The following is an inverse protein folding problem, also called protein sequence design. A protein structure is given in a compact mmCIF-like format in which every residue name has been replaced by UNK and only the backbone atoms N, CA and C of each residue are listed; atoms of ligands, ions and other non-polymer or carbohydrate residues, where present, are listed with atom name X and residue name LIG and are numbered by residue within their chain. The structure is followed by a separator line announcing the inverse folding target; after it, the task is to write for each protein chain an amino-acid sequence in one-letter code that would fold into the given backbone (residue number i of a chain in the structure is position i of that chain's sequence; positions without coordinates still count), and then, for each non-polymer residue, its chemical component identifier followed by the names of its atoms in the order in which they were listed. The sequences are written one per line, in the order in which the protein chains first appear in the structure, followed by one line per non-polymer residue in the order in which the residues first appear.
data_IF_500277040682
#
_entry.id   IF_500277040682
#
_cell.length_a   1.000
_cell.length_b   1.000
_cell.length_c   1.000
_cell.angle_alpha   90.00
_cell.angle_beta   90.00
_cell.angle_gamma   90.00
#
_symmetry.space_group_name_H-M   'P 1'
#
loop_
_entity.id
_entity.type
_entity.pdbx_description
1 polymer ?
#
# COMPACT_ATOMS: atom_id res chain seq x y z
N UNK A 1 17.50 -15.20 -23.05
CA UNK A 1 16.98 -15.28 -21.86
C UNK A 1 15.68 -15.81 -22.05
N UNK A 2 15.15 -16.52 -21.13
CA UNK A 2 13.65 -17.15 -21.05
C UNK A 2 12.75 -15.07 -20.46
N UNK A 3 11.80 -14.95 -21.27
CA UNK A 3 10.85 -13.44 -20.92
C UNK A 3 10.50 -14.25 -19.53
N UNK A 4 10.89 -13.07 -18.89
CA UNK A 4 10.14 -13.11 -17.77
C UNK A 4 8.73 -13.49 -17.70
N UNK A 5 8.11 -14.87 -16.87
CA UNK A 5 6.94 -14.54 -16.32
C UNK A 5 6.17 -14.13 -15.90
N UNK A 6 4.76 -13.80 -15.94
CA UNK A 6 3.60 -12.75 -14.87
C UNK A 6 3.82 -13.07 -13.70
N UNK A 7 3.82 -14.19 -13.05
CA UNK A 7 4.24 -14.94 -11.53
C UNK A 7 5.98 -13.89 -11.59
N UNK A 8 6.93 -14.25 -12.04
CA UNK A 8 7.97 -13.46 -11.88
C UNK A 8 8.02 -12.21 -11.48
N UNK A 9 7.30 -11.65 -12.39
CA UNK A 9 7.46 -9.82 -12.63
C UNK A 9 6.13 -9.47 -11.22
N UNK A 10 5.31 -10.57 -10.97
CA UNK A 10 4.71 -10.07 -9.25
C UNK A 10 5.20 -10.24 -8.42
N UNK A 11 6.14 -11.24 -8.65
CA UNK A 11 7.08 -11.58 -7.64
C UNK A 11 7.74 -10.48 -6.90
N UNK A 12 8.65 -10.39 -7.93
CA UNK A 12 9.88 -8.87 -7.79
C UNK A 12 9.12 -7.98 -7.44
N UNK A 13 8.15 -7.53 -7.94
CA UNK A 13 7.10 -6.29 -7.05
C UNK A 13 6.79 -6.54 -5.80
N UNK A 14 6.63 -7.03 -5.38
CA UNK A 14 6.16 -7.46 -4.05
C UNK A 14 7.29 -7.46 -2.98
N UNK A 15 8.21 -8.38 -3.62
CA UNK A 15 9.71 -8.48 -2.93
C UNK A 15 9.65 -6.97 -2.74
N UNK A 16 10.39 -6.13 -3.94
CA UNK A 16 10.79 -4.53 -3.64
C UNK A 16 10.05 -3.98 -2.65
N UNK A 17 8.36 -4.06 -2.88
CA UNK A 17 7.63 -3.12 -2.25
C UNK A 17 7.53 -3.69 -0.31
N UNK A 18 7.53 -4.81 -0.18
CA UNK A 18 7.34 -5.13 1.27
C UNK A 18 9.57 -5.37 1.91
N UNK A 19 10.17 -5.28 0.89
CA UNK A 19 11.70 -5.39 1.50
C UNK A 19 12.13 -6.54 1.86
N UNK A 20 11.61 -8.08 1.61
CA UNK A 20 12.00 -9.09 1.76
C UNK A 20 11.48 -10.33 0.69
N UNK A 21 12.15 -11.34 0.78
CA UNK A 21 11.58 -12.60 0.25
C UNK A 21 10.31 -13.09 0.19
N UNK A 22 9.38 -13.53 -1.19
CA UNK A 22 8.01 -13.94 -1.37
C UNK A 22 8.29 -15.11 -0.15
N UNK A 23 8.81 -16.19 0.17
CA UNK A 23 8.39 -16.72 1.11
C UNK A 23 8.26 -16.46 2.51
N UNK A 24 9.42 -15.35 3.16
CA UNK A 24 9.37 -14.93 4.39
C UNK A 24 7.62 -13.94 4.18
N UNK A 25 7.85 -13.50 3.55
CA UNK A 25 5.96 -12.70 3.16
C UNK A 25 5.27 -13.77 2.87
N UNK A 26 5.01 -14.60 2.70
CA UNK A 26 3.83 -15.64 2.46
C UNK A 26 3.41 -15.89 4.29
N UNK A 27 4.67 -16.50 4.93
CA UNK A 27 4.08 -16.99 6.51
C UNK A 27 3.63 -15.87 7.10
N UNK A 28 4.13 -13.88 6.67
CA UNK A 28 3.06 -13.38 7.51
C UNK A 28 2.17 -12.97 7.37
N UNK A 29 2.12 -12.95 5.95
CA UNK A 29 0.37 -12.92 5.22
C UNK A 29 -0.77 -13.99 6.04
N UNK A 30 0.10 -15.51 6.31
CA UNK A 30 -0.78 -16.05 6.90
C UNK A 30 -0.73 -16.40 8.19
N UNK A 31 0.17 -15.93 8.93
CA UNK A 31 0.29 -16.02 10.21
C UNK A 31 -0.68 -14.59 11.20
N UNK A 32 -0.72 -13.58 10.15
CA UNK A 32 -1.07 -12.42 10.96
C UNK A 32 -2.07 -11.77 9.85
N UNK A 33 -2.62 -12.28 9.43
CA UNK A 33 -3.46 -11.77 8.27
C UNK A 33 -4.04 -10.35 8.60
N UNK A 34 -4.19 -9.90 9.79
CA UNK A 34 -4.87 -8.60 10.27
C UNK A 34 -3.20 -7.27 9.82
N UNK A 35 -3.02 -7.87 10.48
CA UNK A 35 -1.44 -6.56 10.77
C UNK A 35 -1.20 -6.12 8.99
N UNK A 36 -1.25 -6.48 8.21
CA UNK A 36 -0.88 -5.94 6.90
C UNK A 36 -1.79 -6.55 5.94
N UNK A 37 -3.23 -5.83 5.73
CA UNK A 37 -4.22 -6.33 4.82
C UNK A 37 -3.90 -6.51 3.30
N UNK A 38 -3.07 -5.59 2.64
CA UNK A 38 -2.41 -5.39 1.23
C UNK A 38 -1.63 -6.44 1.50
N UNK A 39 -0.78 -6.42 2.23
CA UNK A 39 0.10 -7.38 1.88
C UNK A 39 -0.41 -9.19 1.42
N UNK A 40 -1.70 -9.04 2.26
CA UNK A 40 -2.28 -10.66 2.09
C UNK A 40 -3.56 -10.57 0.49
N UNK A 41 -3.65 -8.97 0.39
CA UNK A 41 -4.16 -8.69 -0.92
C UNK A 41 -3.26 -9.29 -2.13
N UNK A 42 -1.91 -8.34 -1.88
CA UNK A 42 -1.04 -9.03 -2.93
C UNK A 42 -0.55 -10.58 -3.21
N UNK A 43 -0.65 -11.12 -2.23
CA UNK A 43 -0.22 -12.39 -1.87
C UNK A 43 -1.63 -13.48 -2.41
N UNK A 44 -2.96 -13.02 -1.88
CA UNK A 44 -4.05 -13.56 -2.82
C UNK A 44 -3.88 -13.21 -4.38
N UNK A 45 -3.30 -12.06 -5.27
CA UNK A 45 -3.69 -12.28 -6.40
C UNK A 45 -2.65 -12.42 -7.10
N UNK A 46 -1.10 -12.73 -6.36
CA UNK A 46 -0.11 -13.63 -6.93
C UNK A 46 -0.67 -15.10 -6.69
N UNK A 47 -1.43 -15.64 -5.71
CA UNK A 47 -1.20 -17.14 -5.85
C UNK A 47 -2.65 -17.39 -6.52
N UNK A 48 -3.22 -16.55 -7.26
CA UNK A 48 -4.15 -16.32 -8.50
C UNK A 48 -3.58 -16.32 -9.95
N UNK A 49 -2.60 -16.08 -9.75
CA UNK A 49 -1.54 -15.99 -11.15
C UNK A 49 -1.00 -16.91 -11.16
N UNK A 50 -0.39 -17.52 -9.70
CA UNK A 50 0.36 -19.09 -10.05
C UNK A 50 -0.36 -19.74 -10.48
N UNK A 51 -1.60 -20.30 -10.27
CA UNK A 51 -3.05 -21.05 -10.45
C UNK A 51 -3.42 -20.89 -11.95
N UNK A 52 -3.74 -19.90 -11.96
CA UNK A 52 -4.57 -19.68 -13.63
C UNK A 52 -3.40 -19.00 -14.69
N UNK A 53 -2.97 -17.68 -14.49
CA UNK A 53 -2.62 -17.35 -15.83
C UNK A 53 -1.16 -17.76 -16.48
N UNK A 54 -0.43 -18.51 -15.76
CA UNK A 54 1.40 -18.75 -15.83
C UNK A 54 1.01 -20.24 -16.68
N UNK A 55 0.35 -20.94 -16.17
CA UNK A 55 0.32 -22.16 -16.84
C UNK A 55 -0.53 -22.36 -18.39
N UNK A 56 -1.87 -21.58 -17.65
CA UNK A 56 -2.28 -21.31 -18.99
C UNK A 56 -1.74 -20.97 -20.24
N UNK A 57 -1.14 -19.42 -20.18
CA UNK A 57 -0.62 -18.98 -21.28
C UNK A 57 0.34 -19.76 -21.79
N UNK A 58 0.83 -20.77 -21.35
CA UNK A 58 2.19 -21.42 -21.66
C UNK A 58 1.71 -22.69 -22.37
N UNK A 59 0.83 -23.25 -21.67
CA UNK A 59 0.01 -24.30 -22.52
C UNK A 59 -1.45 -23.64 -23.78
N UNK A 60 -1.65 -22.66 -23.78
CA UNK A 60 -2.01 -22.53 -24.85
C UNK A 60 -0.78 -21.69 -25.86
N UNK A 61 -0.10 -20.73 -25.29
CA UNK A 61 1.06 -20.94 -26.67
C UNK A 61 1.94 -22.29 -27.04
N UNK A 62 1.92 -23.13 -25.99
CA UNK A 62 2.59 -24.55 -27.14
C UNK A 62 1.26 -25.00 -27.71
N UNK A 63 0.26 -25.20 -27.31
CA UNK A 63 -1.41 -25.98 -28.34
C UNK A 63 -0.68 -24.82 -29.39
N UNK A 64 -0.71 -23.83 -29.47
CA UNK A 64 -1.08 -23.47 -30.68
C UNK A 64 0.64 -23.29 -31.99
N UNK A 65 1.98 -22.48 -31.32
CA UNK A 65 2.87 -22.97 -32.01
C UNK A 65 2.72 -24.39 -32.28
N UNK A 66 2.20 -25.53 -31.85
CA UNK A 66 2.01 -26.53 -32.57
C UNK A 66 1.20 -26.71 -33.44
N UNK A 67 0.24 -26.12 -33.57
CA UNK A 67 -1.02 -25.88 -34.44
C UNK A 67 -0.29 -24.83 -36.13
N UNK A 68 0.82 -24.36 -35.59
CA UNK A 68 1.21 -23.55 -36.66
C UNK A 68 2.65 -23.06 -36.48
N UNK A 69 3.12 -24.67 -36.41
CA UNK A 69 4.79 -25.21 -36.68
C UNK A 69 4.79 -24.78 -38.17
N UNK A 70 6.37 -24.85 -38.73
CA UNK A 70 6.64 -25.08 -40.08
C UNK A 70 6.26 -26.11 -40.60
N UNK A 71 6.25 -26.52 -41.83
CA UNK A 71 5.46 -27.60 -42.82
C UNK A 71 4.41 -28.40 -41.69
N UNK A 72 3.34 -27.84 -41.06
CA UNK A 72 2.51 -28.13 -40.85
C UNK A 72 1.10 -27.88 -41.72
N UNK A 73 0.59 -28.22 -42.69
CA UNK A 73 -0.28 -27.83 -43.14
C UNK A 73 -1.77 -27.78 -42.78
N UNK A 74 -2.20 -26.91 -41.80
CA UNK A 74 -3.81 -26.94 -41.26
C UNK A 74 -4.85 -27.54 -41.98
N UNK A 75 -5.70 -28.52 -41.81
CA UNK A 75 -7.06 -29.49 -41.85
C UNK A 75 -8.05 -28.16 -41.87
N UNK A 76 -9.02 -28.06 -42.43
CA UNK A 76 -9.79 -27.17 -41.97
C UNK A 76 -10.59 -27.51 -40.65
N UNK A 77 -10.72 -28.52 -40.42
CA UNK A 77 -10.53 -28.52 -38.50
C UNK A 77 -9.68 -27.92 -37.61
N UNK A 78 -8.34 -27.67 -38.22
CA UNK A 78 -7.26 -27.14 -37.35
C UNK A 78 -7.49 -25.51 -37.27
N UNK A 79 -7.63 -25.28 -38.31
CA UNK A 79 -8.56 -23.61 -38.27
C UNK A 79 -9.45 -22.96 -37.31
N UNK A 80 -10.59 -23.38 -36.69
CA UNK A 80 -10.96 -23.66 -35.49
C UNK A 80 -10.55 -23.90 -34.99
N UNK A 81 -9.53 -24.81 -34.46
CA UNK A 81 -8.71 -25.14 -33.01
C UNK A 81 -7.65 -24.00 -33.28
N UNK A 82 -6.89 -23.48 -33.95
CA UNK A 82 -6.05 -22.56 -34.23
C UNK A 82 -6.72 -21.16 -33.01
N UNK A 83 -7.96 -20.61 -34.22
CA UNK A 83 -8.80 -19.16 -34.07
C UNK A 83 -9.08 -19.84 -32.48
N UNK A 84 -9.25 -20.92 -31.99
CA UNK A 84 -9.83 -21.11 -30.80
C UNK A 84 -8.55 -20.76 -29.63
N UNK A 85 -7.98 -21.74 -29.88
CA UNK A 85 -6.77 -21.17 -28.65
C UNK A 85 -5.92 -19.78 -28.76
N UNK A 86 -5.72 -19.36 -29.77
CA UNK A 86 -5.32 -17.65 -29.60
C UNK A 86 -6.05 -17.11 -29.26
N UNK A 87 -7.81 -17.20 -29.14
CA UNK A 87 -8.50 -16.36 -28.56
C UNK A 87 -8.22 -16.94 -26.73
N UNK A 88 -8.23 -18.31 -26.27
CA UNK A 88 -8.37 -18.59 -25.17
C UNK A 88 -6.50 -17.73 -24.83
N UNK A 89 -5.26 -17.87 -25.23
CA UNK A 89 -4.25 -17.24 -25.17
C UNK A 89 -4.14 -16.08 -24.86
N UNK A 90 -5.44 -14.96 -26.04
CA UNK A 90 -5.48 -13.37 -25.22
C UNK A 90 -5.87 -13.42 -24.12
N UNK A 91 -6.93 -14.22 -23.79
CA UNK A 91 -7.74 -13.88 -22.26
C UNK A 91 -6.57 -14.71 -21.54
N UNK A 92 -6.25 -15.42 -20.94
CA UNK A 92 -5.23 -15.69 -20.34
C UNK A 92 -3.76 -14.45 -20.43
N UNK A 93 -3.35 -13.81 -21.66
CA UNK A 93 -2.65 -12.47 -21.50
C UNK A 93 -3.16 -11.56 -20.86
N UNK A 94 -4.61 -11.28 -21.01
CA UNK A 94 -5.14 -10.26 -20.05
C UNK A 94 -5.44 -10.37 -19.07
N UNK A 95 -5.86 -11.90 -18.60
CA UNK A 95 -5.78 -12.07 -16.76
C UNK A 95 -4.59 -11.75 -16.13
N UNK A 96 -3.20 -12.12 -17.24
CA UNK A 96 -2.02 -11.99 -16.33
C UNK A 96 -1.92 -10.40 -16.03
N UNK A 97 -2.08 -9.80 -17.59
CA UNK A 97 -2.30 -8.50 -17.29
C UNK A 97 -2.18 -7.62 -16.10
N UNK A 98 -3.90 -7.89 -15.78
CA UNK A 98 -4.94 -7.23 -15.04
C UNK A 98 -4.55 -7.93 -13.73
N UNK A 99 -3.75 -8.86 -13.66
CA UNK A 99 -3.72 -9.04 -12.24
C UNK A 99 -2.22 -8.50 -12.06
N UNK A 100 -1.33 -8.28 -12.79
CA UNK A 100 -0.11 -7.50 -12.54
C UNK A 100 -0.19 -5.95 -12.20
N UNK A 101 -1.49 -5.09 -12.76
CA UNK A 101 -1.87 -3.97 -12.75
C UNK A 101 -2.46 -3.97 -11.21
N UNK A 102 -3.35 -4.78 -10.65
CA UNK A 102 -4.20 -5.09 -9.64
C UNK A 102 -3.12 -4.94 -8.01
N UNK A 103 -1.82 -5.54 -8.56
CA UNK A 103 -0.33 -5.66 -7.51
C UNK A 103 0.10 -4.53 -7.77
N UNK A 104 0.43 -3.47 -8.55
CA UNK A 104 0.53 -2.61 -8.86
C UNK A 104 -0.16 -1.24 -7.93
N UNK A 105 -1.73 -1.69 -8.43
CA UNK A 105 -2.28 -0.45 -7.45
C UNK A 105 -2.22 -0.89 -5.89
N UNK A 106 -2.03 -2.05 -5.28
CA UNK A 106 -2.07 -2.22 -3.74
C UNK A 106 -0.57 -2.01 -3.46
N UNK A 107 0.43 -2.06 -4.43
CA UNK A 107 1.65 -1.29 -3.75
C UNK A 107 1.48 -0.06 -4.08
N UNK A 108 1.12 0.46 -4.45
CA UNK A 108 0.79 2.42 -4.99
C UNK A 108 -0.30 2.44 -3.24
N UNK A 109 -1.22 1.69 -3.19
CA UNK A 109 -1.86 1.79 -2.15
C UNK A 109 -1.27 1.60 -0.50
N UNK A 110 0.02 0.92 -0.99
CA UNK A 110 1.01 0.86 0.70
C UNK A 110 1.63 2.23 0.49
N UNK A 111 2.18 2.48 0.05
CA UNK A 111 2.96 3.74 -0.48
C UNK A 111 2.20 5.00 0.25
N UNK A 112 0.63 5.38 -0.53
CA UNK A 112 0.18 6.75 -0.03
C UNK A 112 -0.32 6.25 1.53
N UNK A 113 -0.45 4.90 1.66
CA UNK A 113 -0.98 4.74 3.38
C UNK A 113 0.15 5.41 4.38
N UNK A 114 1.50 4.56 4.06
CA UNK A 114 2.35 5.17 4.95
C UNK A 114 3.11 6.47 4.62
N UNK A 115 2.37 7.29 3.36
CA UNK A 115 3.00 8.59 3.66
C UNK A 115 2.25 9.71 4.18
N UNK A 116 0.62 8.61 4.34
CA UNK A 116 -0.76 9.59 5.30
C UNK A 116 -0.47 9.49 6.82
N UNK A 117 -0.23 7.91 6.94
CA UNK A 117 0.30 7.87 8.46
C UNK A 117 1.44 8.71 8.90
N UNK A 118 2.34 9.22 8.31
CA UNK A 118 3.43 10.01 8.64
C UNK A 118 3.38 11.16 8.82
N UNK A 119 2.05 12.00 8.26
CA UNK A 119 1.79 13.26 8.51
C UNK A 119 1.12 13.63 9.56
N UNK A 120 0.48 12.85 10.61
CA UNK A 120 0.04 13.11 12.13
C UNK A 120 1.28 12.90 13.14
N UNK A 121 2.22 11.99 12.68
CA UNK A 121 3.13 11.44 13.17
C UNK A 121 3.85 12.44 13.45
N UNK A 122 3.89 13.18 12.49
CA UNK A 122 4.89 14.45 12.76
C UNK A 122 4.07 16.13 13.22
N UNK A 123 3.33 15.79 12.81
CA UNK A 123 2.21 17.09 13.89
C UNK A 123 2.67 16.69 15.40
N UNK A 124 2.30 15.41 15.81
CA UNK A 124 2.43 14.65 17.33
C UNK A 124 3.62 15.65 17.86
N UNK A 125 4.79 15.06 16.61
CA UNK A 125 6.44 15.49 17.03
C UNK A 125 6.72 17.19 17.36
N UNK A 126 6.22 17.70 16.04
CA UNK A 126 5.71 19.49 16.19
C UNK A 126 5.34 20.13 17.72
N UNK A 127 3.95 18.94 18.25
CA UNK A 127 3.58 20.02 19.25
C UNK A 127 4.56 19.66 20.33
N UNK A 128 4.91 17.90 20.36
CA UNK A 128 5.96 18.27 21.67
C UNK A 128 6.90 19.01 21.95
N UNK A 129 7.96 19.05 20.47
CA UNK A 129 8.82 20.22 20.61
C UNK A 129 8.26 21.52 20.77
N UNK A 130 6.87 21.80 20.27
CA UNK A 130 6.39 23.43 20.69
C UNK A 130 6.07 23.46 22.41
N UNK A 131 5.92 22.15 22.83
CA UNK A 131 5.40 22.09 24.34
C UNK A 131 7.01 22.06 25.12
N UNK A 132 8.07 21.52 24.79
CA UNK A 132 9.13 21.55 25.38
C UNK A 132 9.67 22.75 25.30
N UNK A 133 9.51 23.56 24.61
CA UNK A 133 10.43 25.37 24.36
C UNK A 133 9.67 25.81 25.12
N UNK A 134 8.25 25.69 25.29
CA UNK A 134 7.50 26.73 26.09
C UNK A 134 7.72 26.59 27.66
N UNK A 135 8.66 25.16 27.89
CA UNK A 135 8.61 24.67 29.20
C UNK A 135 10.27 25.85 29.78
N UNK A 136 10.78 25.44 28.76
CA UNK A 136 12.24 26.57 28.53
C UNK A 136 11.90 28.31 28.89
N UNK A 137 11.42 28.30 28.21
CA UNK A 137 11.01 29.60 28.52
C UNK A 137 10.41 30.70 29.67
N UNK A 138 8.87 29.46 30.08
CA UNK A 138 8.82 29.74 31.85
C UNK A 138 9.90 29.69 32.75
N UNK A 139 10.89 28.61 32.70
CA UNK A 139 11.74 29.02 33.74
C UNK A 139 12.89 29.93 33.57
N UNK A 140 12.92 30.78 32.22
CA UNK A 140 13.72 31.88 31.89
C UNK A 140 13.05 33.21 32.37
N UNK A 141 11.87 33.45 32.60
CA UNK A 141 11.08 34.58 33.33
C UNK A 141 11.01 34.28 34.41
N UNK A 142 12.11 34.92 35.58
CA UNK A 142 12.22 35.92 36.72
C UNK A 142 11.43 37.12 36.84
N UNK A 143 10.00 37.29 36.96
CA UNK A 143 9.47 38.59 36.41
C UNK A 143 10.04 39.43 38.10
N UNK A 144 11.07 40.50 37.67
CA UNK A 144 11.56 41.00 39.03
C UNK A 144 10.73 42.46 38.82
N UNK A 145 9.82 42.03 39.34
CA UNK A 145 8.28 43.39 39.51
C UNK A 145 8.08 43.84 40.69
N UNK A 146 9.20 44.51 41.01
CA UNK A 146 8.88 45.62 42.22
C UNK A 146 7.66 45.78 42.63
N UNK A 147 7.63 45.96 43.38
CA UNK A 147 5.70 46.25 44.01
C UNK A 147 6.08 47.90 44.84
N UNK A 148 5.21 48.23 44.29
CA UNK A 148 5.05 49.51 45.53
C UNK A 148 4.42 49.76 46.50
N UNK A 149 4.38 49.80 47.37
CA UNK A 149 3.38 49.50 48.80
C UNK A 149 1.61 50.18 48.97
N UNK A 150 0.86 49.70 49.53
CA UNK A 150 -0.54 50.12 49.94
C UNK A 150 -0.46 51.80 50.88
N UNK A 151 -1.63 52.82 50.49
CA UNK A 151 -2.10 53.69 51.04
C UNK A 151 -3.51 53.60 51.17
N UNK A 152 -4.15 53.36 52.61
CA UNK A 152 -5.40 52.57 52.80
C UNK A 152 -6.44 54.66 53.17
N UNK A 153 -7.06 54.70 52.46
CA UNK A 153 -8.18 55.50 52.84
C UNK A 153 -9.52 54.94 52.87
N UNK A 154 -10.33 55.92 54.14
CA UNK A 154 -11.35 55.39 54.18
C UNK A 154 -13.19 55.12 54.30
N UNK A 155 -13.37 54.82 54.64
CA UNK A 155 -15.30 54.10 54.86
C UNK A 155 -16.32 54.80 54.26
N UNK A 156 -17.12 54.62 53.82
CA UNK A 156 -18.50 54.53 54.00
C UNK A 156 -19.50 55.28 52.78
N UNK A 157 -21.03 55.07 52.66
CA UNK A 157 -21.93 53.50 53.29
C UNK A 157 -22.89 53.73 52.06
N UNK A 158 -23.51 52.48 52.22
CA UNK A 158 -24.56 52.04 51.04
C UNK A 158 -25.44 52.49 51.22
N UNK A 159 -27.10 52.14 50.53
CA UNK A 159 -27.25 50.80 50.64
C UNK A 159 -28.41 50.38 49.08
N UNK A 160 -28.90 49.45 48.66
CA UNK A 160 -29.85 49.33 47.86
C UNK A 160 -30.06 47.97 47.22
N UNK A 161 -30.65 46.95 47.55
CA UNK A 161 -30.97 45.63 47.19
C UNK A 161 -32.05 45.50 46.19
N UNK A 162 -31.48 44.21 45.27
CA UNK A 162 -32.28 43.60 44.17
C UNK A 162 -33.98 43.48 44.14
N UNK A 163 -34.66 43.29 43.01
CA UNK A 163 -35.37 42.29 42.65
C UNK A 163 -35.26 41.87 41.24
#
# INVERSE_FOLDING_TARGET
MPDATALDQATAMIEEAWGGPIEALESIAFRRPTDDPLLRSAMHIRSALLVTADSSVAVHQERLHALTRPGHAPAFYDLQRITSSAADLRVAQAESSTALQAISHVVQARETAATADRAPATRLAQAAVARSGRDQHVLGQVPDQAAPPAVVGPLAPGPGPGR
#
